data_IF_838758777342
#
_entry.id   IF_838758777342
#
_cell.length_a   1.000
_cell.length_b   1.000
_cell.length_c   1.000
_cell.angle_alpha   90.00
_cell.angle_beta   90.00
_cell.angle_gamma   90.00
#
_symmetry.space_group_name_H-M   'P 1'
#
loop_
_entity.id
_entity.type
_entity.pdbx_description
1 polymer ?
#
# COMPACT_ATOMS: atom_id res chain seq x y z
N UNK A 1 -39.80 54.85 -5.42
CA UNK A 1 -38.53 54.24 -4.15
C UNK A 1 -38.62 52.87 -5.37
N UNK A 2 -37.15 53.49 -5.40
CA UNK A 2 -36.70 52.39 -6.71
C UNK A 2 -36.14 51.36 -5.01
N UNK A 3 -36.17 49.90 -6.46
CA UNK A 3 -35.68 48.55 -5.03
C UNK A 3 -34.07 49.29 -5.70
N UNK A 4 -33.05 48.63 -4.54
CA UNK A 4 -31.75 48.73 -4.58
C UNK A 4 -31.36 47.32 -4.86
N UNK A 5 -31.09 47.01 -6.33
CA UNK A 5 -30.95 45.91 -6.23
C UNK A 5 -28.84 45.69 -5.90
N UNK A 6 -28.71 44.51 -4.98
CA UNK A 6 -27.55 44.27 -4.63
C UNK A 6 -26.52 44.04 -5.83
N UNK A 7 -25.38 44.21 -5.90
CA UNK A 7 -24.25 44.28 -7.11
C UNK A 7 -23.46 43.28 -6.53
N UNK A 8 -23.71 41.32 -6.81
CA UNK A 8 -22.51 41.19 -7.09
C UNK A 8 -22.15 39.81 -6.31
N UNK A 9 -22.96 38.47 -6.63
CA UNK A 9 -22.42 37.19 -6.35
C UNK A 9 -21.44 37.19 -7.37
N UNK A 10 -20.58 37.04 -6.52
CA UNK A 10 -18.87 36.12 -7.07
C UNK A 10 -18.84 34.98 -6.43
N UNK A 11 -19.04 34.12 -8.19
CA UNK A 11 -18.78 33.15 -8.21
C UNK A 11 -17.22 33.09 -8.30
N UNK A 12 -16.42 32.79 -7.28
CA UNK A 12 -15.31 32.21 -7.25
C UNK A 12 -14.77 30.46 -7.43
N UNK A 13 -14.82 30.31 -9.09
CA UNK A 13 -14.14 28.81 -9.24
C UNK A 13 -13.09 28.72 -9.11
N UNK A 14 -12.61 28.26 -8.01
CA UNK A 14 -11.64 27.38 -7.65
C UNK A 14 -10.97 26.24 -8.13
N UNK A 15 -10.14 26.18 -9.73
CA UNK A 15 -9.88 24.91 -9.98
C UNK A 15 -8.61 24.72 -9.54
N UNK A 16 -9.00 23.29 -8.98
CA UNK A 16 -7.31 22.46 -8.43
C UNK A 16 -6.72 21.81 -8.86
N UNK A 17 -5.66 22.29 -9.97
CA UNK A 17 -5.03 21.92 -11.06
C UNK A 17 -3.92 20.42 -10.20
N UNK A 18 -4.47 19.21 -9.91
CA UNK A 18 -3.05 18.25 -9.15
C UNK A 18 -2.47 17.65 -10.01
N UNK A 19 -0.83 18.61 -10.26
CA UNK A 19 -0.09 17.74 -11.25
C UNK A 19 0.65 17.29 -10.60
N UNK A 20 0.60 15.19 -10.65
CA UNK A 20 1.60 14.32 -10.21
C UNK A 20 3.42 14.53 -10.93
N UNK A 21 4.35 15.17 -10.26
CA UNK A 21 5.21 15.17 -10.89
C UNK A 21 6.42 13.55 -9.90
N UNK A 22 5.94 12.55 -10.92
CA UNK A 22 6.48 11.48 -10.74
C UNK A 22 8.19 11.49 -10.95
N UNK A 23 8.98 11.46 -9.88
CA UNK A 23 11.03 11.13 -10.68
C UNK A 23 11.11 9.93 -10.94
N UNK A 24 11.20 9.72 -12.20
CA UNK A 24 11.21 8.33 -12.87
C UNK A 24 12.49 7.93 -13.08
N UNK A 25 13.64 8.59 -11.98
CA UNK A 25 15.25 7.54 -12.01
C UNK A 25 15.18 6.46 -11.18
N UNK A 26 15.74 5.70 -11.67
CA UNK A 26 15.94 4.67 -11.00
C UNK A 26 17.15 4.64 -10.30
N UNK A 27 16.64 5.26 -9.16
CA UNK A 27 18.23 5.01 -7.93
C UNK A 27 17.61 3.57 -7.14
N UNK A 28 18.61 2.98 -6.41
CA UNK A 28 18.86 2.07 -5.66
C UNK A 28 18.75 2.92 -3.74
N UNK A 29 17.28 3.32 -3.34
CA UNK A 29 17.41 4.00 -2.02
C UNK A 29 17.31 2.71 -1.15
N UNK A 30 17.84 2.59 0.00
CA UNK A 30 17.98 2.06 1.04
C UNK A 30 17.14 2.65 2.42
N UNK A 31 17.06 4.08 2.27
CA UNK A 31 16.50 4.88 2.90
C UNK A 31 14.42 4.12 3.28
N UNK A 32 14.52 3.75 2.06
CA UNK A 32 12.93 2.92 1.81
C UNK A 32 12.68 1.70 2.51
N UNK A 33 13.48 0.84 2.81
CA UNK A 33 13.49 -0.20 4.19
C UNK A 33 13.36 0.78 5.42
N UNK A 34 13.71 1.73 5.80
CA UNK A 34 13.85 2.27 6.98
C UNK A 34 12.19 3.21 7.17
N UNK A 35 11.52 3.12 6.05
CA UNK A 35 10.21 3.92 6.03
C UNK A 35 9.01 2.42 6.85
N UNK A 36 8.03 2.86 7.42
CA UNK A 36 6.78 1.68 7.69
C UNK A 36 6.73 0.83 6.80
N UNK A 37 6.50 1.48 5.89
CA UNK A 37 6.09 -0.03 4.95
C UNK A 37 7.02 -0.68 4.48
N UNK A 38 8.26 -0.10 4.58
CA UNK A 38 9.34 -0.85 4.58
C UNK A 38 9.51 -1.91 5.16
N UNK A 39 9.83 -1.26 6.77
CA UNK A 39 9.91 -2.48 7.95
C UNK A 39 8.85 -4.02 7.71
N UNK A 40 7.32 -3.45 7.53
CA UNK A 40 6.68 -4.22 7.62
C UNK A 40 6.63 -5.38 6.32
N UNK A 41 6.67 -4.97 5.57
CA UNK A 41 7.40 -5.90 4.06
C UNK A 41 8.64 -6.88 4.84
N UNK A 42 9.88 -6.17 5.49
CA UNK A 42 10.99 -7.01 5.61
C UNK A 42 10.56 -7.85 6.64
N UNK A 43 9.55 -7.86 7.80
CA UNK A 43 8.93 -8.59 8.58
C UNK A 43 8.05 -9.58 8.17
N UNK A 44 7.15 -9.32 7.06
CA UNK A 44 6.95 -10.52 6.54
C UNK A 44 7.68 -11.32 5.71
N UNK A 45 8.10 -10.76 5.00
CA UNK A 45 9.55 -12.06 3.71
C UNK A 45 9.86 -12.30 5.21
N UNK A 46 10.48 -12.08 6.24
CA UNK A 46 11.59 -12.88 7.29
C UNK A 46 10.56 -13.84 7.78
N UNK A 47 9.12 -13.53 7.98
CA UNK A 47 8.58 -14.21 8.83
C UNK A 47 7.73 -15.63 8.19
N UNK A 48 7.51 -14.96 6.88
CA UNK A 48 7.14 -16.14 5.89
C UNK A 48 8.45 -17.14 5.85
N UNK A 49 9.72 -16.75 5.41
CA UNK A 49 10.66 -17.60 5.39
C UNK A 49 10.92 -18.40 6.51
N UNK A 50 10.81 -18.07 7.79
CA UNK A 50 11.19 -18.70 9.12
C UNK A 50 10.33 -19.49 9.07
N UNK A 51 8.98 -19.54 9.01
CA UNK A 51 7.54 -20.38 8.87
C UNK A 51 7.30 -21.63 8.08
N UNK A 52 8.30 -21.11 7.07
CA UNK A 52 8.43 -22.32 5.78
C UNK A 52 9.87 -22.97 6.30
N UNK A 53 10.71 -22.64 6.97
CA UNK A 53 12.04 -23.03 7.37
C UNK A 53 11.64 -23.85 8.65
N UNK A 54 10.53 -23.96 9.72
CA UNK A 54 10.30 -24.59 10.93
C UNK A 54 9.07 -25.56 10.40
N UNK A 55 8.39 -25.54 9.14
CA UNK A 55 7.50 -26.61 8.83
C UNK A 55 8.33 -27.43 8.25
N UNK A 56 9.48 -27.30 6.94
CA UNK A 56 9.95 -27.96 6.49
C UNK A 56 11.08 -28.65 7.28
N UNK A 57 11.88 -28.47 8.28
CA UNK A 57 12.27 -29.68 9.00
C UNK A 57 11.75 -30.16 9.92
N UNK A 58 10.19 -30.27 9.91
CA UNK A 58 9.54 -30.95 11.03
C UNK A 58 9.34 -32.15 9.82
N UNK A 59 9.27 -33.72 10.61
CA UNK A 59 8.93 -34.97 9.88
C UNK A 59 7.94 -34.94 9.23
N UNK A 60 6.89 -34.57 9.64
CA UNK A 60 5.56 -34.23 9.22
C UNK A 60 5.34 -33.34 7.78
N UNK A 61 6.13 -32.54 7.41
CA UNK A 61 5.95 -31.99 6.16
C UNK A 61 5.18 -32.48 5.19
N UNK A 62 5.53 -33.92 5.24
CA UNK A 62 4.53 -34.07 3.83
C UNK A 62 2.51 -34.50 4.25
N UNK A 63 2.42 -34.47 5.63
CA UNK A 63 1.17 -33.99 5.96
C UNK A 63 0.36 -32.81 5.05
N UNK A 64 -0.89 -33.09 4.85
CA UNK A 64 -1.54 -31.97 3.26
C UNK A 64 -1.57 -30.24 5.12
N UNK A 65 -1.59 -30.74 5.46
CA UNK A 65 -1.91 -29.63 6.69
C UNK A 65 -0.06 -28.81 6.85
N UNK A 66 0.70 -29.20 7.28
CA UNK A 66 2.07 -28.59 6.40
C UNK A 66 2.28 -28.00 5.14
N UNK A 67 1.74 -28.89 3.87
CA UNK A 67 2.03 -28.49 2.49
C UNK A 67 0.72 -26.83 2.26
N UNK A 68 -0.20 -27.05 2.92
CA UNK A 68 -0.79 -26.08 2.98
C UNK A 68 0.07 -24.47 3.49
N UNK A 69 0.63 -24.74 4.27
CA UNK A 69 1.26 -23.38 5.05
C UNK A 69 2.57 -23.25 4.22
N UNK A 70 3.53 -24.37 3.58
CA UNK A 70 4.52 -23.90 3.06
C UNK A 70 3.82 -23.31 1.79
N UNK A 71 3.16 -23.48 0.85
CA UNK A 71 2.53 -22.82 -0.18
C UNK A 71 2.05 -21.27 -0.39
N UNK A 72 1.07 -21.18 0.94
CA UNK A 72 1.14 -20.04 1.35
C UNK A 72 2.66 -18.79 1.65
N UNK A 73 3.04 -19.54 2.65
CA UNK A 73 4.55 -19.66 2.83
C UNK A 73 5.64 -18.84 1.48
N UNK A 74 5.58 -19.69 0.64
CA UNK A 74 6.60 -19.60 -0.66
C UNK A 74 5.95 -18.19 -1.58
N UNK A 75 4.17 -18.64 -1.98
CA UNK A 75 3.98 -17.42 -2.62
C UNK A 75 4.04 -16.36 -2.21
N UNK A 76 3.90 -15.82 -0.49
CA UNK A 76 4.23 -14.61 -0.16
C UNK A 76 5.46 -14.12 -0.07
N UNK A 77 6.61 -15.09 -0.13
CA UNK A 77 7.74 -14.22 0.53
C UNK A 77 8.19 -14.13 -1.44
N UNK A 78 7.90 -14.82 -2.63
CA UNK A 78 7.86 -14.33 -3.80
C UNK A 78 7.43 -13.07 -3.91
N UNK A 79 6.40 -12.94 -3.80
CA UNK A 79 5.40 -11.57 -4.09
C UNK A 79 5.88 -10.87 -3.33
N UNK A 80 5.75 -10.56 -1.86
CA UNK A 80 6.63 -9.42 -0.73
C UNK A 80 7.76 -9.30 -1.14
N UNK A 81 8.90 -9.89 -1.81
CA UNK A 81 10.21 -9.72 -2.04
C UNK A 81 10.36 -9.36 -3.22
N UNK A 82 9.66 -9.42 -4.33
CA UNK A 82 9.76 -8.92 -5.94
C UNK A 82 8.96 -7.29 -5.22
N UNK A 83 8.29 -7.41 -4.81
CA UNK A 83 7.27 -5.93 -4.50
C UNK A 83 8.77 -5.26 -3.71
N UNK A 84 8.83 -5.35 -2.72
CA UNK A 84 10.04 -5.37 -1.91
C UNK A 84 11.42 -4.61 -2.65
N UNK A 85 12.06 -5.34 -3.58
CA UNK A 85 12.80 -4.88 -4.53
C UNK A 85 12.00 -3.77 -5.74
N UNK A 86 11.05 -3.90 -5.99
CA UNK A 86 10.22 -2.72 -7.08
C UNK A 86 10.54 -1.52 -6.17
N UNK A 87 10.22 -1.31 -5.19
CA UNK A 87 10.07 -0.59 -3.98
C UNK A 87 11.86 0.10 -3.86
N UNK A 88 12.73 -0.55 -3.45
CA UNK A 88 13.73 -0.40 -3.57
C UNK A 88 14.53 0.24 -5.15
N UNK A 89 14.53 -0.30 -5.91
CA UNK A 89 14.41 0.85 -6.97
C UNK A 89 13.72 1.48 -7.68
N UNK A 90 13.08 2.29 -7.03
CA UNK A 90 11.80 3.02 -7.58
C UNK A 90 10.96 2.32 -8.87
N UNK A 91 11.04 1.31 -9.03
CA UNK A 91 10.28 0.54 -10.23
C UNK A 91 8.69 0.99 -10.02
N UNK A 92 8.53 1.19 -9.24
CA UNK A 92 6.85 1.72 -8.78
C UNK A 92 6.02 2.79 -9.58
N UNK A 93 7.57 3.66 -9.70
CA UNK A 93 7.38 5.19 -10.29
C UNK A 93 7.12 5.39 -11.33
N UNK A 94 7.79 4.63 -11.98
CA UNK A 94 7.70 4.10 -13.71
C UNK A 94 6.77 3.66 -13.82
N UNK A 95 6.00 2.93 -13.60
CA UNK A 95 4.24 2.19 -13.63
C UNK A 95 3.31 3.06 -12.89
N UNK A 96 3.42 4.05 -12.67
CA UNK A 96 2.50 4.93 -12.04
C UNK A 96 0.82 4.63 -12.48
N UNK A 97 0.72 4.51 -13.81
CA UNK A 97 -0.40 3.90 -14.36
C UNK A 97 -1.45 2.68 -13.69
N UNK A 98 -0.26 1.74 -13.11
CA UNK A 98 -0.78 0.74 -12.48
C UNK A 98 -1.03 0.92 -11.19
N UNK A 99 -2.35 0.38 -10.72
CA UNK A 99 -2.89 1.45 -8.80
C UNK A 99 -2.27 0.12 -8.18
N UNK A 100 -1.35 0.23 -7.73
CA UNK A 100 -0.08 -0.57 -7.08
C UNK A 100 -0.56 -0.80 -5.58
N UNK A 101 -1.15 0.48 -5.07
CA UNK A 101 -1.94 0.53 -3.52
C UNK A 101 -2.84 -0.36 -3.30
N UNK A 102 -3.67 -0.50 -4.29
CA UNK A 102 -5.53 -0.99 -4.36
C UNK A 102 -4.47 -2.75 -4.41
N UNK A 103 -3.77 -3.24 -5.46
CA UNK A 103 -3.20 -4.56 -5.75
C UNK A 103 -2.63 -4.91 -4.16
N UNK A 104 -2.03 -4.30 -4.27
CA UNK A 104 -1.12 -4.55 -2.68
C UNK A 104 -2.07 -4.53 -1.37
N UNK A 105 -3.00 -3.67 -0.95
CA UNK A 105 -4.26 -3.77 0.03
C UNK A 105 -4.97 -4.82 -0.57
N UNK A 106 -5.28 -5.59 -1.54
CA UNK A 106 -6.55 -7.05 -1.90
C UNK A 106 -5.41 -7.84 -1.32
N UNK A 107 -3.98 -7.91 -2.08
CA UNK A 107 -3.12 -8.93 -1.67
C UNK A 107 -2.57 -9.01 0.03
N UNK A 108 -2.38 -8.21 0.33
CA UNK A 108 -2.34 -8.13 1.73
C UNK A 108 -3.33 -8.93 3.21
N UNK A 109 -4.74 -7.88 2.31
CA UNK A 109 -6.38 -8.44 3.11
C UNK A 109 -6.21 -10.17 2.93
N UNK A 110 -5.97 -10.72 1.36
CA UNK A 110 -6.27 -12.17 0.93
C UNK A 110 -4.89 -12.52 2.01
N UNK A 111 -3.94 -11.93 2.20
CA UNK A 111 -2.92 -12.95 3.10
C UNK A 111 -3.00 -13.07 4.30
N UNK A 112 -3.30 -11.73 4.87
CA UNK A 112 -3.77 -12.04 6.42
C UNK A 112 -4.63 -13.23 7.17
N UNK A 113 -5.99 -13.48 5.78
CA UNK A 113 -6.99 -14.59 6.30
C UNK A 113 -6.41 -15.77 5.46
N UNK A 114 -5.45 -15.94 4.93
CA UNK A 114 -4.55 -17.05 4.37
C UNK A 114 -3.72 -17.75 5.88
N UNK A 115 -2.74 -16.51 5.84
CA UNK A 115 -1.55 -17.11 7.29
C UNK A 115 -2.51 -17.30 8.89
N UNK A 116 -3.87 -16.47 9.26
CA UNK A 116 -4.94 -16.82 10.20
C UNK A 116 -5.21 -18.36 9.84
N UNK A 117 -5.77 -18.98 8.78
CA UNK A 117 -6.25 -20.17 8.45
C UNK A 117 -4.77 -21.28 8.57
N UNK A 118 -3.67 -20.87 7.94
CA UNK A 118 -2.26 -21.56 8.15
C UNK A 118 -2.02 -21.94 9.46
N UNK A 119 -1.83 -20.84 10.14
CA UNK A 119 -1.61 -20.71 11.95
C UNK A 119 -2.19 -21.53 12.69
N UNK A 120 -4.06 -21.76 12.98
CA UNK A 120 -4.91 -22.27 13.16
C UNK A 120 -4.72 -24.07 12.68
N UNK A 121 -3.96 -24.63 11.38
CA UNK A 121 -4.07 -25.49 10.93
C UNK A 121 -2.76 -26.33 11.66
N UNK A 122 -1.67 -25.32 11.69
CA UNK A 122 -0.23 -25.71 12.15
C UNK A 122 -0.58 -26.01 13.95
N UNK A 123 -1.28 -25.35 14.85
CA UNK A 123 -1.53 -25.39 15.89
C UNK A 123 -1.91 -27.15 16.39
N UNK A 124 -3.35 -27.54 15.67
CA UNK A 124 -3.67 -28.57 15.34
C UNK A 124 -2.69 -29.91 15.71
N UNK A 125 -1.86 -29.42 14.86
CA UNK A 125 -0.60 -31.01 14.56
C UNK A 125 0.03 -31.12 15.83
N UNK A 126 0.21 -30.58 17.05
CA UNK A 126 0.64 -30.92 18.37
C UNK A 126 2.01 -31.54 18.64
N UNK A 127 2.92 -30.82 17.15
CA UNK A 127 4.20 -30.46 16.81
C UNK A 127 4.80 -29.88 17.37
N UNK A 128 6.12 -29.95 17.87
CA UNK A 128 7.42 -28.93 18.52
C UNK A 128 7.46 -27.81 16.92
N UNK A 129 8.02 -28.12 15.95
CA UNK A 129 8.06 -27.12 14.52
C UNK A 129 6.82 -26.73 14.05
N UNK A 130 5.99 -27.63 14.05
CA UNK A 130 4.29 -27.33 13.92
C UNK A 130 4.09 -26.11 15.03
N UNK A 131 4.12 -25.93 15.95
CA UNK A 131 4.04 -25.09 17.24
C UNK A 131 4.89 -23.42 16.71
N UNK A 132 6.21 -23.58 16.71
CA UNK A 132 6.97 -22.74 16.23
C UNK A 132 6.37 -21.94 14.72
N UNK A 133 6.44 -22.71 14.01
CA UNK A 133 5.50 -21.87 12.51
C UNK A 133 4.25 -21.61 12.45
N UNK A 134 3.29 -22.24 13.83
CA UNK A 134 2.18 -21.34 13.63
C UNK A 134 2.40 -19.86 14.37
N UNK A 135 3.80 -19.47 15.46
CA UNK A 135 3.92 -18.48 15.67
C UNK A 135 4.43 -17.96 15.02
N UNK A 136 5.02 -17.60 14.02
CA UNK A 136 5.86 -17.02 12.62
C UNK A 136 4.42 -16.77 11.69
N UNK A 137 3.43 -17.56 11.79
CA UNK A 137 2.41 -17.81 10.87
C UNK A 137 1.48 -16.65 11.79
N UNK A 138 1.10 -16.72 13.24
CA UNK A 138 0.51 -15.29 13.55
C UNK A 138 1.31 -14.28 13.41
N UNK A 139 2.88 -13.89 13.86
CA UNK A 139 3.21 -12.98 13.45
C UNK A 139 3.37 -12.18 11.87
N UNK A 140 3.36 -13.15 11.21
CA UNK A 140 3.11 -12.74 9.86
C UNK A 140 1.60 -12.47 9.31
N UNK A 141 0.90 -12.70 9.93
CA UNK A 141 -0.50 -12.51 10.11
C UNK A 141 -1.10 -11.03 10.55
N UNK A 142 -0.23 -10.54 11.51
CA UNK A 142 -0.48 -9.49 12.22
C UNK A 142 0.32 -8.45 11.55
N UNK A 143 1.71 -8.66 10.75
CA UNK A 143 2.21 -8.01 9.98
C UNK A 143 1.35 -7.45 8.70
N UNK A 144 0.75 -8.20 7.97
CA UNK A 144 0.22 -8.12 7.12
C UNK A 144 -1.22 -7.23 7.06
N UNK A 145 -1.86 -7.51 8.27
CA UNK A 145 -3.17 -6.86 8.75
C UNK A 145 -2.74 -4.91 9.02
N UNK A 146 -1.47 -4.66 9.86
CA UNK A 146 -1.11 -3.57 9.85
C UNK A 146 -0.72 -2.94 8.62
N UNK A 147 -0.03 -3.63 7.69
CA UNK A 147 0.41 -3.40 6.25
C UNK A 147 -0.98 -2.87 5.25
N UNK A 148 -2.09 -3.90 5.65
CA UNK A 148 -3.40 -3.65 5.38
C UNK A 148 -4.02 -2.43 5.65
N UNK A 149 -4.14 -2.31 7.12
CA UNK A 149 -4.90 -1.18 7.88
C UNK A 149 -3.95 0.23 6.93
N UNK A 150 -2.58 0.43 7.07
CA UNK A 150 -1.79 1.49 6.43
C UNK A 150 -2.22 1.78 5.05
N UNK A 151 -2.06 0.90 4.30
CA UNK A 151 -2.82 0.51 2.69
C UNK A 151 -4.06 1.79 2.83
N UNK A 152 -5.18 0.90 3.47
CA UNK A 152 -6.65 1.41 3.58
C UNK A 152 -6.47 2.57 3.71
N UNK A 153 -5.75 2.88 4.98
CA UNK A 153 -5.69 4.78 5.37
C UNK A 153 -5.61 5.47 4.01
N UNK A 154 -4.06 5.23 3.33
CA UNK A 154 -4.02 5.65 2.15
C UNK A 154 -4.76 5.49 1.31
N UNK A 155 -5.25 4.59 0.66
CA UNK A 155 -6.37 4.57 -0.30
C UNK A 155 -7.55 5.66 -0.21
N UNK A 156 -7.79 5.35 1.13
CA UNK A 156 -8.93 6.16 1.40
C UNK A 156 -8.59 7.96 1.34
N UNK A 157 -7.41 8.22 2.08
CA UNK A 157 -6.36 9.56 1.70
C UNK A 157 -6.53 9.87 -0.30
N UNK A 158 -6.44 9.27 -0.73
CA UNK A 158 -6.05 9.14 -2.22
C UNK A 158 -4.36 9.47 -2.54
N UNK A 159 -3.70 8.43 -1.83
CA UNK A 159 -2.15 8.59 -1.40
C UNK A 159 -1.83 8.05 -2.59
N UNK A 160 -0.75 8.14 -3.37
CA UNK A 160 -0.25 7.32 -4.20
C UNK A 160 0.87 5.83 -3.35
N UNK A 161 1.11 5.39 -4.32
CA UNK A 161 2.09 3.98 -3.70
C UNK A 161 3.17 4.44 -3.22
N UNK A 162 3.49 5.29 -4.14
CA UNK A 162 5.10 5.63 -4.04
C UNK A 162 5.47 7.22 -4.59
N UNK A 163 5.98 8.25 -4.30
CA UNK A 163 5.98 9.76 -4.75
C UNK A 163 4.98 10.67 -4.20
N UNK A 164 5.41 11.92 -4.43
CA UNK A 164 5.03 13.08 -3.97
C UNK A 164 3.68 13.74 -4.91
N UNK A 165 2.35 13.47 -4.49
CA UNK A 165 1.78 15.03 -5.41
C UNK A 165 1.66 15.96 -4.94
N UNK A 166 2.43 16.83 -6.01
CA UNK A 166 2.36 18.58 -5.57
C UNK A 166 1.27 19.04 -6.06
N UNK A 167 0.09 18.89 -5.18
CA UNK A 167 -0.94 19.76 -5.65
C UNK A 167 -0.93 21.06 -5.65
N UNK A 168 -0.79 21.76 -6.74
CA UNK A 168 -0.42 22.98 -7.39
C UNK A 168 -1.69 23.39 -7.08
N UNK A 169 -2.70 24.06 -5.86
CA UNK A 169 -3.44 25.35 -6.07
C UNK A 169 -3.29 26.47 -6.61
N UNK A 170 -3.70 26.32 -8.38
CA UNK A 170 -4.10 27.55 -8.74
C UNK A 170 -5.04 28.32 -8.55
N UNK A 171 -4.99 29.44 -7.94
CA UNK A 171 -6.17 30.22 -7.46
C UNK A 171 -6.38 31.30 -8.75
N UNK A 172 -6.92 30.84 -10.03
CA UNK A 172 -7.82 32.04 -10.95
C UNK A 172 -8.62 33.22 -10.33
N UNK A 173 -8.03 34.32 -10.33
CA UNK A 173 -8.17 35.59 -9.73
C UNK A 173 -9.24 35.99 -11.11
N UNK A 174 -10.68 35.94 -11.63
CA UNK A 174 -10.78 36.88 -12.54
C UNK A 174 -10.78 37.69 -12.58
N UNK A 175 -10.09 38.16 -14.07
CA UNK A 175 -9.78 39.23 -14.56
C UNK A 175 -10.58 39.98 -14.65
N UNK A 176 -11.03 41.10 -13.80
CA UNK A 176 -12.18 42.14 -14.60
C UNK A 176 -11.90 42.62 -15.89
N UNK A 177 -12.67 42.01 -16.63
CA UNK A 177 -13.32 42.60 -17.56
C UNK A 177 -13.96 44.76 -18.10
N UNK A 178 -12.63 44.85 -18.17
CA UNK A 178 -12.90 46.39 -18.40
C UNK A 178 -14.12 46.93 -18.37
N UNK A 179 -14.66 48.16 -17.87
CA UNK A 179 -16.29 48.18 -18.33
C UNK A 179 -16.03 48.97 -19.79
N UNK A 180 -17.19 48.60 -20.65
CA UNK A 180 -17.47 48.88 -22.15
C UNK A 180 -17.37 50.45 -21.94
N UNK A 181 -16.60 51.18 -22.79
CA UNK A 181 -16.32 52.48 -22.77
C UNK A 181 -17.73 52.32 -23.59
N UNK A 182 -18.50 53.37 -22.86
CA UNK A 182 -19.46 54.58 -23.04
C UNK A 182 -19.27 55.92 -24.03
N UNK A 183 -18.86 55.50 -25.01
CA UNK A 183 -18.89 56.95 -26.10
C UNK A 183 -19.78 57.39 -26.27
N UNK A 184 -19.66 59.03 -25.63
CA UNK A 184 -20.48 59.96 -26.55
C UNK A 184 -19.43 61.33 -25.54
#
# INVERSE_FOLDING_TARGET
>A
MAEVSFPGQHTTTTTVTSSTIVQTNIRFDPQYLKTIPGILKVIQVLCSLLGFICIQVSYLSTRGRGAYFSWISMIAFWFTGILLGMYLFHLVEKFYKIPWLRMEFGFCTLWTFLYLLAAILAVTVHDNPHSAAAFFGFVAMFAYAIDAYVKWRAVQGGGLAQGTRVVAKQTAAALEAPPPREGY
#
